data_IF_611212303784
#
_entry.id   IF_611212303784
#
_cell.length_a   1.000
_cell.length_b   1.000
_cell.length_c   1.000
_cell.angle_alpha   90.00
_cell.angle_beta   90.00
_cell.angle_gamma   90.00
#
_symmetry.space_group_name_H-M   'P 1'
#
loop_
_entity.id
_entity.type
_entity.pdbx_description
1 polymer ?
#
# COMPACT_ATOMS: atom_id res chain seq x y z
N UNK A 1 -0.65 12.10 10.33
CA UNK A 1 0.54 13.14 11.07
C UNK A 1 0.84 13.77 10.00
N UNK A 2 0.10 15.27 10.51
CA UNK A 2 1.26 15.96 9.49
C UNK A 2 2.36 16.18 10.37
N UNK A 3 3.59 15.93 9.49
CA UNK A 3 4.59 16.09 9.97
C UNK A 3 4.90 17.32 10.61
N UNK A 4 5.73 17.91 11.75
CA UNK A 4 6.07 18.71 12.56
C UNK A 4 7.01 19.55 11.42
N UNK A 5 6.51 20.73 11.84
CA UNK A 5 7.14 21.74 11.08
C UNK A 5 8.64 22.24 11.32
N UNK A 6 9.28 21.47 10.87
CA UNK A 6 10.97 21.91 11.12
C UNK A 6 11.52 22.27 10.21
N UNK A 7 11.76 23.85 9.97
CA UNK A 7 12.90 24.92 9.48
C UNK A 7 11.97 25.40 8.45
N UNK A 8 11.97 26.93 8.85
CA UNK A 8 11.58 27.92 7.80
C UNK A 8 11.84 28.10 6.93
N UNK A 9 12.55 27.36 5.70
CA UNK A 9 13.64 26.48 4.67
C UNK A 9 12.24 26.63 3.46
N UNK A 10 11.27 26.18 3.65
CA UNK A 10 10.23 25.71 2.42
C UNK A 10 9.24 26.52 2.40
N UNK A 11 8.94 26.78 1.19
CA UNK A 11 7.92 27.65 0.49
C UNK A 11 6.53 26.87 0.10
N UNK A 12 5.26 26.57 0.39
CA UNK A 12 3.98 26.67 -0.06
C UNK A 12 3.76 26.50 -1.29
N UNK A 13 4.05 26.14 -2.64
CA UNK A 13 3.65 25.61 -4.13
C UNK A 13 2.51 25.37 -4.47
N UNK A 14 1.88 25.76 -5.41
CA UNK A 14 0.86 25.01 -6.16
C UNK A 14 0.97 25.03 -7.59
N UNK A 15 0.37 23.84 -7.84
CA UNK A 15 1.01 23.51 -9.42
C UNK A 15 -1.14 22.61 -9.67
N UNK A 16 -0.52 21.91 -10.96
CA UNK A 16 -1.56 21.03 -11.12
C UNK A 16 -0.90 19.60 -11.50
N UNK A 17 -1.74 18.50 -11.09
CA UNK A 17 -1.33 16.64 -11.28
C UNK A 17 -3.16 16.01 -11.45
N UNK A 18 -2.46 15.36 -12.30
CA UNK A 18 -3.60 14.50 -12.01
C UNK A 18 -3.96 13.27 -11.09
N UNK A 19 -4.82 13.20 -11.18
CA UNK A 19 -5.50 11.80 -9.99
C UNK A 19 -4.44 10.79 -10.16
N UNK A 20 -4.22 10.24 -11.20
CA UNK A 20 -3.24 9.07 -11.28
C UNK A 20 -2.36 9.19 -10.89
N UNK A 21 -1.28 9.90 -11.61
CA UNK A 21 0.34 10.65 -11.03
C UNK A 21 0.11 10.53 -9.39
N UNK A 22 -0.93 11.51 -8.73
CA UNK A 22 -1.30 12.01 -7.52
C UNK A 22 -0.77 10.75 -6.66
N UNK A 23 -2.01 9.70 -7.30
CA UNK A 23 -2.17 8.28 -6.37
C UNK A 23 -0.34 7.43 -6.35
N UNK A 24 -0.09 7.31 -7.46
CA UNK A 24 1.14 7.15 -7.98
C UNK A 24 2.46 7.59 -7.18
N UNK A 25 2.22 8.39 -7.33
CA UNK A 25 3.10 9.17 -6.15
C UNK A 25 3.20 9.32 -4.61
N UNK A 26 1.89 9.11 -4.07
CA UNK A 26 1.27 8.78 -2.88
C UNK A 26 1.88 7.30 -2.87
N UNK A 27 1.59 6.59 -3.01
CA UNK A 27 2.03 5.16 -2.88
C UNK A 27 3.42 4.96 -3.25
N UNK A 28 4.24 5.20 -4.11
CA UNK A 28 5.56 5.12 -4.43
C UNK A 28 6.34 5.63 -3.00
N UNK A 29 5.88 6.73 -2.72
CA UNK A 29 6.38 7.97 -1.57
C UNK A 29 6.44 7.02 -0.55
N UNK A 30 5.56 6.38 -0.15
CA UNK A 30 5.28 5.38 1.26
C UNK A 30 6.18 4.64 0.96
N UNK A 31 6.19 4.06 0.32
CA UNK A 31 6.60 2.23 -0.42
C UNK A 31 8.35 2.74 0.46
N UNK A 32 8.67 3.86 -0.20
CA UNK A 32 10.19 4.25 -0.02
C UNK A 32 10.15 4.61 1.49
N UNK A 33 9.10 5.51 2.36
CA UNK A 33 9.23 5.60 3.38
C UNK A 33 9.80 7.75 3.82
N UNK A 34 9.34 8.03 2.73
CA UNK A 34 9.46 9.56 2.28
C UNK A 34 8.09 10.49 2.24
N UNK A 35 8.17 11.49 2.68
CA UNK A 35 7.15 12.25 2.19
C UNK A 35 6.81 12.44 0.84
N UNK A 36 5.40 13.23 0.25
CA UNK A 36 5.18 12.98 -0.79
C UNK A 36 5.92 14.53 -1.48
N UNK A 37 6.27 15.45 -0.35
CA UNK A 37 6.79 17.09 -0.86
C UNK A 37 8.36 16.51 -1.31
N UNK A 38 8.97 15.41 -0.09
CA UNK A 38 10.61 15.18 -0.48
C UNK A 38 10.93 14.59 -1.75
N UNK A 39 9.79 13.58 -2.41
CA UNK A 39 9.53 12.78 -3.04
C UNK A 39 9.71 14.10 -4.73
N UNK A 40 8.92 14.74 -4.67
CA UNK A 40 8.28 16.23 -5.48
C UNK A 40 9.57 16.95 -5.70
N UNK A 41 10.63 17.06 -4.41
CA UNK A 41 11.76 17.88 -4.64
C UNK A 41 12.72 17.34 -5.61
N UNK A 42 13.33 15.82 -5.25
CA UNK A 42 14.34 14.93 -5.77
C UNK A 42 13.57 14.97 -7.16
N UNK A 43 12.42 14.98 -8.06
CA UNK A 43 11.72 14.84 -9.13
C UNK A 43 12.03 16.03 -9.52
N UNK A 44 11.96 17.58 -9.27
CA UNK A 44 12.35 18.47 -9.98
C UNK A 44 13.65 18.65 -9.80
N UNK A 45 14.43 18.28 -8.65
CA UNK A 45 15.79 18.83 -8.83
C UNK A 45 16.75 17.84 -10.08
N UNK A 46 15.92 16.61 -10.12
CA UNK A 46 16.64 15.35 -11.27
C UNK A 46 16.10 16.24 -12.54
N UNK A 47 14.88 16.49 -12.93
CA UNK A 47 14.66 17.19 -13.74
C UNK A 47 15.01 18.50 -14.26
N UNK A 48 15.37 19.28 -13.50
CA UNK A 48 16.38 20.34 -13.91
C UNK A 48 17.64 20.15 -14.72
N UNK A 49 18.24 19.07 -13.89
CA UNK A 49 19.28 18.50 -14.31
C UNK A 49 19.80 17.80 -15.50
N UNK A 50 18.34 17.93 -15.89
CA UNK A 50 18.27 17.00 -17.66
C UNK A 50 18.68 18.03 -18.63
N UNK A 51 19.86 17.64 -19.78
CA UNK A 51 20.32 18.16 -21.03
C UNK A 51 19.26 18.52 -22.23
N UNK A 52 18.20 17.95 -21.96
CA UNK A 52 16.95 17.56 -22.86
C UNK A 52 15.64 17.37 -22.38
N UNK A 53 14.39 17.98 -23.20
CA UNK A 53 13.41 17.87 -22.68
C UNK A 53 12.61 16.38 -22.72
N UNK A 54 12.04 16.07 -21.52
CA UNK A 54 11.54 14.67 -21.65
C UNK A 54 10.27 14.42 -22.53
N UNK A 55 9.86 13.51 -22.75
CA UNK A 55 8.29 13.22 -24.12
C UNK A 55 7.17 14.26 -23.04
N UNK A 56 6.25 14.39 -23.77
CA UNK A 56 5.14 15.18 -23.35
C UNK A 56 4.06 13.89 -22.40
N UNK A 57 3.96 14.59 -21.35
CA UNK A 57 2.83 13.05 -20.40
C UNK A 57 1.35 13.69 -20.27
N UNK A 58 0.24 12.50 -20.72
CA UNK A 58 -0.82 13.37 -20.53
C UNK A 58 -1.50 14.03 -18.99
N UNK A 59 -1.79 15.14 -19.21
CA UNK A 59 -2.35 16.27 -18.06
C UNK A 59 -3.71 16.57 -18.26
N UNK A 60 -4.42 16.09 -19.00
CA UNK A 60 -5.98 16.09 -19.26
C UNK A 60 -6.33 15.93 -17.69
N UNK A 61 -7.20 16.88 -17.47
CA UNK A 61 -8.41 16.74 -16.08
C UNK A 61 -7.26 17.16 -15.03
N UNK A 62 -5.86 17.20 -14.68
CA UNK A 62 -5.15 17.70 -13.95
C UNK A 62 -5.94 18.60 -12.87
N UNK A 63 -5.76 18.78 -11.94
CA UNK A 63 -6.56 19.35 -10.65
C UNK A 63 -5.28 19.98 -9.41
N UNK A 64 -5.99 21.11 -8.59
CA UNK A 64 -5.05 21.75 -7.93
C UNK A 64 -4.34 20.88 -7.32
N UNK A 65 -3.11 20.95 -6.64
CA UNK A 65 -2.14 20.42 -6.14
C UNK A 65 -1.48 21.10 -5.42
N UNK A 66 -1.39 21.04 -4.19
CA UNK A 66 -0.29 22.24 -3.11
C UNK A 66 0.60 20.89 -2.74
N UNK A 67 2.12 21.48 -2.30
CA UNK A 67 3.40 20.98 -1.52
C UNK A 67 3.99 21.97 -1.34
N UNK A 68 5.10 21.23 -0.57
CA UNK A 68 6.13 22.36 0.05
C UNK A 68 7.40 22.31 -0.52
N UNK A 69 7.99 23.03 -1.12
CA UNK A 69 9.60 23.10 -1.46
C UNK A 69 10.59 23.66 -0.66
N UNK A 70 11.82 23.45 -0.74
CA UNK A 70 12.64 24.42 -0.58
C UNK A 70 12.45 25.85 -1.61
N UNK A 71 12.72 27.19 -0.49
CA UNK A 71 12.52 28.30 -0.79
C UNK A 71 13.46 28.21 -2.72
N UNK A 72 13.39 28.67 -3.44
CA UNK A 72 13.72 28.84 -4.88
C UNK A 72 14.01 27.93 -5.88
N UNK A 73 13.35 26.99 -5.34
CA UNK A 73 13.36 25.89 -5.69
C UNK A 73 12.43 25.82 -7.48
N UNK A 74 11.22 26.13 -6.57
CA UNK A 74 10.32 26.18 -7.95
C UNK A 74 10.11 27.24 -8.54
N UNK A 75 10.57 28.77 -7.88
CA UNK A 75 11.39 30.04 -9.56
C UNK A 75 12.33 29.67 -10.12
N UNK A 76 13.16 28.69 -10.04
CA UNK A 76 14.46 28.43 -10.81
C UNK A 76 13.50 27.35 -11.66
N UNK A 77 13.05 26.76 -11.35
CA UNK A 77 12.27 25.63 -11.94
C UNK A 77 11.15 25.92 -13.29
N UNK A 78 10.23 26.83 -12.68
CA UNK A 78 9.46 28.08 -13.28
C UNK A 78 10.31 28.08 -14.49
N UNK A 79 11.45 28.78 -14.09
CA UNK A 79 12.21 29.42 -15.13
C UNK A 79 12.42 28.42 -16.13
N UNK A 80 13.10 27.31 -16.16
CA UNK A 80 13.94 26.07 -17.06
C UNK A 80 12.44 25.60 -17.76
N UNK A 81 11.51 25.67 -16.76
CA UNK A 81 9.87 25.22 -18.44
C UNK A 81 9.80 25.83 -18.98
N UNK A 82 10.00 27.90 -18.36
CA UNK A 82 10.01 28.33 -19.62
C UNK A 82 10.96 28.16 -20.84
N UNK A 83 12.24 28.52 -20.03
CA UNK A 83 13.24 28.22 -21.05
C UNK A 83 12.99 27.15 -22.44
N UNK A 84 12.72 25.94 -21.41
CA UNK A 84 12.53 24.33 -22.45
C UNK A 84 11.10 24.52 -23.38
N UNK A 85 10.23 26.06 -22.74
CA UNK A 85 8.52 25.94 -23.81
C UNK A 85 8.37 25.03 -23.46
N UNK A 86 8.04 24.24 -21.64
CA UNK A 86 7.55 23.50 -21.51
C UNK A 86 6.33 24.03 -20.27
N UNK A 87 5.21 23.81 -20.26
CA UNK A 87 4.23 24.33 -19.53
C UNK A 87 4.41 23.71 -18.04
N UNK A 88 3.76 24.49 -17.22
CA UNK A 88 4.35 24.33 -15.68
C UNK A 88 3.85 22.74 -15.70
N UNK A 89 2.35 22.65 -15.62
CA UNK A 89 1.83 21.44 -15.03
C UNK A 89 2.99 20.31 -16.26
N UNK A 90 3.11 20.66 -17.08
CA UNK A 90 3.76 19.47 -17.99
C UNK A 90 5.20 18.95 -17.29
N UNK A 91 6.25 20.03 -16.90
CA UNK A 91 7.41 20.49 -16.52
C UNK A 91 7.26 18.92 -14.78
N UNK A 92 5.79 19.26 -13.89
CA UNK A 92 5.55 19.06 -13.01
C UNK A 92 5.32 17.43 -13.15
N UNK A 93 4.53 17.24 -14.09
CA UNK A 93 3.95 15.97 -14.65
C UNK A 93 5.24 15.01 -14.82
N UNK A 94 6.24 15.39 -15.71
CA UNK A 94 7.27 15.10 -16.50
C UNK A 94 8.41 15.00 -15.08
N UNK A 95 8.73 15.62 -13.96
CA UNK A 95 9.59 15.50 -12.60
C UNK A 95 9.34 14.54 -12.01
N UNK A 96 7.99 14.28 -12.01
CA UNK A 96 6.85 13.25 -10.72
C UNK A 96 7.00 12.04 -11.80
N UNK A 97 7.22 11.71 -12.83
CA UNK A 97 7.31 10.47 -13.93
C UNK A 97 8.63 10.12 -13.70
N UNK A 98 9.68 11.11 -13.62
CA UNK A 98 11.16 10.46 -13.85
C UNK A 98 11.65 10.10 -12.21
N UNK A 99 11.02 11.16 -11.42
CA UNK A 99 11.00 10.27 -10.22
C UNK A 99 10.25 8.79 -9.62
N UNK A 100 9.62 8.42 -10.01
CA UNK A 100 8.60 7.55 -10.24
C UNK A 100 9.18 6.22 -10.99
N UNK A 101 9.99 6.57 -12.31
CA UNK A 101 10.89 5.76 -13.18
C UNK A 101 12.43 5.43 -12.11
N UNK A 102 12.82 6.55 -11.72
CA UNK A 102 14.08 5.70 -10.61
C UNK A 102 13.88 5.17 -9.62
N UNK A 103 12.61 5.70 -9.18
CA UNK A 103 12.43 4.78 -7.59
C UNK A 103 10.87 4.07 -7.91
N UNK A 104 12.01 2.82 -8.30
CA UNK A 104 10.59 1.59 -8.88
C UNK A 104 10.36 1.03 -7.26
N UNK A 105 9.10 0.58 -7.43
CA UNK A 105 8.57 -0.34 -6.06
C UNK A 105 9.25 -0.84 -5.80
N UNK A 106 10.07 -0.96 -4.44
CA UNK A 106 10.93 -1.63 -3.70
C UNK A 106 10.67 -3.21 -3.77
N UNK A 107 10.92 -4.17 -4.01
CA UNK A 107 10.53 -6.11 -3.91
C UNK A 107 10.27 -5.94 -2.56
N UNK A 108 8.87 -6.42 -2.05
CA UNK A 108 8.56 -7.13 -0.88
C UNK A 108 9.19 -8.44 -0.60
N UNK A 109 10.06 -7.48 0.71
CA UNK A 109 11.13 -8.65 1.53
C UNK A 109 10.15 -10.01 1.98
N UNK A 110 10.13 -10.72 1.66
CA UNK A 110 9.76 -11.65 2.03
C UNK A 110 10.52 -12.42 3.31
N UNK A 111 9.92 -12.74 4.50
CA UNK A 111 10.77 -13.41 5.46
C UNK A 111 11.56 -14.46 4.99
N UNK A 112 12.82 -14.55 5.08
CA UNK A 112 13.76 -15.68 4.54
C UNK A 112 12.95 -17.43 5.25
N UNK A 113 12.65 -17.30 6.49
CA UNK A 113 11.97 -18.32 7.01
C UNK A 113 10.50 -18.08 6.98
N UNK A 114 9.59 -18.86 7.10
CA UNK A 114 8.36 -19.32 7.07
C UNK A 114 7.52 -18.80 8.13
N UNK A 115 7.41 -17.41 8.47
CA UNK A 115 6.59 -17.11 9.36
C UNK A 115 5.31 -17.93 10.00
N UNK A 116 5.35 -18.26 11.10
CA UNK A 116 3.57 -18.70 11.62
C UNK A 116 3.34 -18.18 12.40
N UNK A 117 1.84 -18.30 12.09
CA UNK A 117 1.09 -17.84 13.14
C UNK A 117 -0.30 -18.79 13.55
N UNK A 118 -0.24 -18.66 14.77
CA UNK A 118 -1.45 -19.27 15.50
C UNK A 118 -2.51 -18.91 16.01
N UNK A 119 -3.85 -18.85 15.99
CA UNK A 119 -4.30 -18.16 16.48
C UNK A 119 -5.66 -19.30 17.72
N UNK A 120 -5.29 -18.74 18.60
CA UNK A 120 -5.59 -20.08 19.72
C UNK A 120 -6.59 -19.33 21.02
N UNK A 121 -7.55 -19.49 21.26
CA UNK A 121 -8.25 -19.21 22.10
C UNK A 121 -9.62 -20.83 22.28
N UNK A 122 -9.58 -21.23 23.80
CA UNK A 122 -10.48 -21.73 24.57
C UNK A 122 -12.04 -21.23 24.52
N UNK A 123 -12.36 -20.34 24.68
CA UNK A 123 -13.69 -19.55 23.96
C UNK A 123 -14.01 -19.76 22.87
N UNK A 124 -15.35 -20.30 22.52
CA UNK A 124 -16.02 -20.00 21.55
C UNK A 124 -16.51 -18.51 21.12
N UNK A 125 -16.69 -18.21 20.13
CA UNK A 125 -17.22 -16.82 19.82
C UNK A 125 -16.42 -15.60 19.85
N UNK A 126 -15.08 -15.54 20.48
CA UNK A 126 -14.17 -14.86 20.63
C UNK A 126 -13.30 -13.81 19.22
N UNK A 127 -13.88 -14.70 18.00
CA UNK A 127 -13.57 -13.36 16.81
C UNK A 127 -12.22 -14.10 16.30
N UNK A 128 -11.80 -15.66 17.15
CA UNK A 128 -10.45 -16.27 16.22
C UNK A 128 -10.60 -16.32 14.71
N UNK A 129 -11.79 -16.54 14.02
CA UNK A 129 -12.15 -17.16 12.50
C UNK A 129 -11.52 -15.63 11.81
N UNK A 130 -12.35 -14.78 12.24
CA UNK A 130 -12.83 -13.13 11.76
C UNK A 130 -10.67 -12.33 11.87
N UNK A 131 -10.23 -12.75 12.92
CA UNK A 131 -8.82 -12.17 13.13
C UNK A 131 -8.40 -12.94 12.27
N UNK A 132 -7.96 -14.15 12.20
CA UNK A 132 -7.15 -15.07 11.02
C UNK A 132 -7.53 -14.42 9.78
N UNK A 133 -8.90 -14.60 9.30
CA UNK A 133 -8.64 -14.35 7.69
C UNK A 133 -8.42 -12.76 8.14
N UNK A 134 -9.10 -11.69 8.44
CA UNK A 134 -8.58 -10.17 8.36
C UNK A 134 -6.79 -10.46 8.36
N UNK A 135 -6.36 -10.59 8.88
CA UNK A 135 -5.26 -10.83 8.88
C UNK A 135 -4.20 -11.01 8.09
N UNK A 136 -4.86 -12.84 7.57
CA UNK A 136 -4.36 -12.88 6.07
C UNK A 136 -4.69 -12.64 5.19
N UNK A 137 -5.90 -11.21 5.20
CA UNK A 137 -6.07 -10.71 3.87
C UNK A 137 -5.19 -9.17 4.01
N UNK A 138 -5.00 -8.24 4.90
CA UNK A 138 -4.36 -7.75 5.25
C UNK A 138 -2.69 -7.68 5.16
N UNK A 139 -2.27 -8.78 5.14
CA UNK A 139 -0.86 -9.10 4.86
C UNK A 139 -0.80 -9.53 3.22
N UNK A 140 -1.64 -9.93 2.41
CA UNK A 140 -1.84 -10.40 1.21
C UNK A 140 -2.50 -9.02 -0.21
N UNK A 141 -2.73 -8.05 0.47
CA UNK A 141 -3.29 -7.04 0.15
C UNK A 141 -1.66 -6.05 -0.95
N UNK A 142 -2.63 -5.96 -1.98
CA UNK A 142 -1.55 -5.47 -3.06
C UNK A 142 -0.51 -3.99 -2.59
N UNK A 143 0.68 -4.84 -3.12
CA UNK A 143 1.47 -3.59 -2.33
C UNK A 143 1.70 -2.28 -3.43
N UNK A 144 0.80 -2.63 -4.61
CA UNK A 144 0.68 -1.39 -5.38
C UNK A 144 -0.58 -0.72 -5.21
N UNK A 145 -1.41 -0.99 -4.69
CA UNK A 145 -2.58 -0.29 -3.83
C UNK A 145 -2.75 0.04 -2.59
N UNK A 146 -3.11 1.46 -2.25
CA UNK A 146 -3.55 2.08 -1.14
C UNK A 146 -4.79 1.51 -0.29
N UNK A 147 -4.32 0.92 0.85
CA UNK A 147 -5.27 0.09 1.62
C UNK A 147 -6.13 0.88 2.83
N UNK A 148 -7.06 1.30 3.49
CA UNK A 148 -7.42 1.73 4.38
C UNK A 148 -6.87 1.52 5.42
N UNK A 149 -5.82 2.49 6.11
CA UNK A 149 -5.78 1.79 7.86
C UNK A 149 -6.24 2.64 8.41
N UNK A 150 -7.10 1.75 9.70
CA UNK A 150 -7.70 2.72 10.61
C UNK A 150 -7.83 1.99 11.97
N UNK A 151 -7.92 2.84 12.87
CA UNK A 151 -8.06 2.46 14.46
C UNK A 151 -9.50 2.03 14.87
N UNK A 152 -9.59 1.19 15.34
CA UNK A 152 -11.30 0.90 15.77
C UNK A 152 -11.31 2.16 16.62
N UNK A 153 -12.85 2.80 16.51
CA UNK A 153 -13.05 3.78 17.88
C UNK A 153 -12.65 3.20 19.27
N UNK A 154 -12.82 2.28 19.30
CA UNK A 154 -12.33 1.81 20.83
C UNK A 154 -11.23 1.96 21.06
N UNK A 155 -10.27 1.95 20.43
CA UNK A 155 -8.55 1.79 20.13
C UNK A 155 -8.20 2.99 20.43
N UNK A 156 -9.15 3.65 19.48
CA UNK A 156 -8.84 5.43 19.07
C UNK A 156 -9.63 6.14 20.40
N UNK A 157 -10.37 5.74 21.08
CA UNK A 157 -10.97 6.16 22.69
C UNK A 157 -9.94 5.87 23.87
N UNK A 158 -8.91 5.15 23.52
CA UNK A 158 -7.53 4.96 24.42
C UNK A 158 -6.80 5.74 24.24
N UNK A 159 -6.53 6.28 23.21
CA UNK A 159 -5.04 6.88 22.98
C UNK A 159 -4.97 8.17 23.98
N UNK A 160 -3.89 8.59 24.70
CA UNK A 160 -4.12 9.67 25.18
C UNK A 160 -4.26 11.32 24.33
N UNK A 161 -4.44 12.20 24.97
CA UNK A 161 -4.93 13.68 24.57
C UNK A 161 -4.14 13.71 23.48
N UNK A 162 -2.98 14.13 23.94
CA UNK A 162 -1.68 14.59 22.96
C UNK A 162 -1.38 13.32 22.18
N UNK A 163 -1.92 12.14 22.09
CA UNK A 163 -1.29 10.92 20.66
C UNK A 163 -2.80 10.78 19.70
N UNK A 164 -4.15 11.61 20.38
CA UNK A 164 -5.30 11.43 19.86
C UNK A 164 -5.44 12.06 18.28
N UNK A 165 -5.65 11.19 17.31
CA UNK A 165 -5.78 11.95 16.16
C UNK A 165 -6.85 12.61 16.00
N UNK A 166 -6.95 13.55 15.38
CA UNK A 166 -8.21 14.67 15.70
C UNK A 166 -9.44 14.20 14.71
N UNK A 167 -9.45 13.03 14.03
CA UNK A 167 -10.49 12.57 13.45
C UNK A 167 -9.74 10.59 13.55
N UNK A 168 -10.37 9.71 14.58
CA UNK A 168 -10.05 8.12 14.96
C UNK A 168 -10.30 7.41 13.76
N UNK A 169 -10.90 8.24 12.74
CA UNK A 169 -11.41 7.47 11.39
C UNK A 169 -10.80 8.10 10.28
N UNK A 170 -9.82 9.16 10.32
CA UNK A 170 -9.12 9.48 9.61
C UNK A 170 -8.60 8.36 8.60
N UNK A 171 -8.62 8.74 7.04
CA UNK A 171 -8.19 7.92 6.52
C UNK A 171 -6.48 7.67 5.96
N UNK A 172 -5.73 7.02 6.77
CA UNK A 172 -4.36 7.01 6.48
C UNK A 172 -4.25 5.90 5.53
N UNK A 173 -3.93 5.92 4.60
CA UNK A 173 -3.74 4.67 3.33
C UNK A 173 -2.44 4.89 2.68
N UNK A 174 -2.24 3.57 2.99
CA UNK A 174 -1.16 2.45 2.72
C UNK A 174 -0.31 1.94 2.06
N UNK A 175 0.28 1.22 1.84
CA UNK A 175 0.37 0.52 0.59
C UNK A 175 0.17 -1.47 1.26
N UNK A 176 -0.31 -1.91 0.30
CA UNK A 176 -0.64 -3.24 0.97
C UNK A 176 0.76 -3.97 1.09
N UNK A 177 0.76 -4.99 2.32
CA UNK A 177 2.03 -5.68 2.22
C UNK A 177 2.74 -6.51 1.15
N UNK A 178 1.30 -7.03 0.51
CA UNK A 178 2.31 -8.19 -0.80
C UNK A 178 2.78 -9.75 -0.36
N UNK A 179 2.49 -9.88 0.76
CA UNK A 179 3.16 -11.30 1.06
C UNK A 179 2.39 -12.45 0.52
N UNK A 180 2.78 -13.58 0.38
CA UNK A 180 2.39 -14.52 0.26
C UNK A 180 1.55 -15.23 1.41
N UNK A 181 0.56 -15.21 1.84
CA UNK A 181 0.00 -15.84 2.92
C UNK A 181 -0.72 -17.19 2.53
N UNK A 182 -0.20 -18.30 3.31
CA UNK A 182 -1.25 -19.79 3.63
C UNK A 182 -2.32 -19.76 5.02
N UNK A 183 -3.55 -19.87 4.28
CA UNK A 183 -4.75 -19.96 5.45
C UNK A 183 -4.81 -21.02 5.60
N UNK A 184 -4.71 -21.81 7.28
CA UNK A 184 -5.23 -23.12 7.33
C UNK A 184 -6.50 -22.96 7.77
N UNK A 185 -7.16 -23.75 7.81
CA UNK A 185 -8.53 -23.83 8.76
C UNK A 185 -8.09 -25.56 9.30
N UNK A 186 -7.94 -25.41 10.48
CA UNK A 186 -8.16 -26.65 11.49
C UNK A 186 -9.16 -26.83 12.08
N UNK A 187 -10.48 -25.87 11.97
CA UNK A 187 -11.48 -26.16 12.64
C UNK A 187 -12.48 -26.96 11.86
N UNK A 188 -13.08 -27.89 12.15
CA UNK A 188 -14.02 -29.13 11.96
C UNK A 188 -15.67 -28.07 11.67
N UNK A 189 -15.72 -26.91 12.40
CA UNK A 189 -17.12 -26.44 10.96
C UNK A 189 -16.81 -25.20 10.23
N UNK A 190 -14.97 -25.44 9.93
CA UNK A 190 -14.97 -24.94 8.74
C UNK A 190 -15.19 -23.18 8.18
N UNK A 191 -15.71 -22.55 9.41
CA UNK A 191 -15.94 -20.81 9.27
C UNK A 191 -14.72 -20.29 8.35
N UNK A 192 -13.19 -20.80 8.82
CA UNK A 192 -12.70 -19.50 7.46
C UNK A 192 -12.98 -20.46 6.27
N UNK A 193 -12.63 -21.11 6.04
CA UNK A 193 -13.29 -21.55 4.31
C UNK A 193 -14.75 -21.56 3.98
N UNK A 194 -15.70 -21.00 4.79
CA UNK A 194 -16.64 -20.56 3.92
C UNK A 194 -16.95 -19.28 4.02
N UNK A 195 -16.13 -18.16 5.37
CA UNK A 195 -15.86 -17.59 5.45
C UNK A 195 -15.09 -16.70 3.79
N UNK A 196 -14.00 -17.30 3.52
CA UNK A 196 -13.71 -17.07 2.48
C UNK A 196 -14.16 -17.53 0.64
N UNK A 197 -15.35 -17.70 0.73
CA UNK A 197 -16.26 -17.81 -0.72
C UNK A 197 -16.00 -19.89 -0.43
N UNK A 198 -15.39 -20.39 -0.22
CA UNK A 198 -14.88 -21.79 -0.27
C UNK A 198 -15.92 -22.62 0.07
N UNK A 199 -16.23 -23.93 -0.64
CA UNK A 199 -17.07 -24.76 -0.54
C UNK A 199 -16.12 -25.64 0.39
N UNK A 200 -16.12 -26.84 1.74
CA UNK A 200 -15.68 -27.47 2.86
C UNK A 200 -15.29 -28.45 2.13
N UNK A 201 -14.37 -29.65 2.26
CA UNK A 201 -14.26 -30.29 1.90
C UNK A 201 -15.31 -31.63 2.15
N UNK A 202 -15.06 -32.14 0.65
CA UNK A 202 -16.23 -33.59 1.14
C UNK A 202 -16.05 -34.40 2.13
N UNK A 203 -17.02 -35.02 2.94
CA UNK A 203 -16.90 -35.87 4.24
C UNK A 203 -15.61 -37.14 3.88
N UNK A 204 -15.52 -37.83 2.77
CA UNK A 204 -14.46 -38.48 2.35
C UNK A 204 -13.58 -38.19 1.51
N UNK A 205 -13.51 -36.66 1.18
CA UNK A 205 -12.43 -36.31 0.12
C UNK A 205 -11.55 -36.09 1.09
N UNK A 206 -10.02 -35.77 0.03
CA UNK A 206 -8.86 -35.79 1.04
C UNK A 206 -8.94 -34.46 1.69
N UNK A 207 -8.08 -34.56 2.57
CA UNK A 207 -8.13 -33.29 3.27
C UNK A 207 -6.34 -33.11 4.17
N UNK A 208 -6.17 -32.34 5.10
CA UNK A 208 -5.44 -31.89 5.57
C UNK A 208 -4.88 -32.68 6.43
N UNK A 209 -5.61 -33.02 7.53
CA UNK A 209 -6.11 -33.98 8.80
C UNK A 209 -5.51 -35.83 8.15
N UNK A 210 -5.79 -36.06 6.84
CA UNK A 210 -5.76 -36.93 6.27
C UNK A 210 -4.20 -37.27 5.93
N UNK A 211 -3.52 -35.80 5.28
CA UNK A 211 -2.11 -36.34 5.10
C UNK A 211 -1.42 -36.37 6.54
N UNK A 212 -1.80 -35.25 7.85
CA UNK A 212 -0.89 -35.38 8.60
C UNK A 212 -0.78 -37.13 9.43
N UNK A 213 -2.41 -37.57 9.01
CA UNK A 213 -1.96 -39.05 9.15
C UNK A 213 -1.70 -40.24 8.79
N UNK A 214 -0.73 -39.33 7.14
CA UNK A 214 -0.08 -40.66 6.35
C UNK A 214 -1.10 -41.31 5.64
N UNK A 215 -2.68 -40.77 5.21
CA UNK A 215 -3.78 -41.56 4.67
C UNK A 215 -4.28 -40.58 3.75
N UNK A 216 -3.27 -39.51 2.95
CA UNK A 216 -3.55 -38.71 1.98
C UNK A 216 -3.77 -39.47 0.65
N UNK A 217 -4.20 -39.07 0.20
CA UNK A 217 -4.42 -39.42 -0.82
C UNK A 217 -4.02 -39.22 -2.77
N UNK A 218 -3.65 -37.70 -2.59
CA UNK A 218 -2.70 -37.37 -3.77
C UNK A 218 -1.76 -36.18 -3.35
N UNK A 219 -1.26 -34.99 -3.88
CA UNK A 219 -0.58 -34.20 -2.88
C UNK A 219 -0.66 -33.45 -2.11
N UNK A 220 0.13 -33.08 -0.98
CA UNK A 220 -0.50 -31.95 -0.23
C UNK A 220 -0.65 -31.03 -0.80
N UNK A 221 -0.30 -30.45 -1.75
CA UNK A 221 -0.51 -29.17 -2.57
C UNK A 221 -1.39 -29.12 -3.23
N UNK A 222 -2.33 -29.96 -3.71
CA UNK A 222 -3.41 -29.73 -4.70
C UNK A 222 -4.78 -29.59 -3.38
N UNK A 223 -4.63 -29.48 -1.91
CA UNK A 223 -5.33 -29.31 -1.26
C UNK A 223 -5.33 -27.36 -1.21
N UNK A 224 -4.31 -26.74 -1.43
CA UNK A 224 -4.25 -25.18 -1.51
C UNK A 224 -5.15 -25.00 -3.15
N UNK A 225 -6.22 -23.85 -2.69
CA UNK A 225 -7.02 -22.88 -3.00
C UNK A 225 -7.00 -22.11 -2.87
N UNK A 226 -6.90 -20.88 -4.43
CA UNK A 226 -6.53 -19.38 -4.07
C UNK A 226 -7.96 -18.76 -3.73
N UNK A 227 -7.47 -17.45 -2.61
CA UNK A 227 -8.94 -16.96 -2.58
C UNK A 227 -8.92 -15.52 -3.89
N UNK A 228 -10.19 -15.82 -4.40
CA UNK A 228 -10.24 -15.49 -5.66
C UNK A 228 -11.19 -13.91 -5.68
N UNK A 229 -9.95 -12.74 -5.78
CA UNK A 229 -9.64 -11.52 -5.05
C UNK A 229 -8.57 -11.13 -6.11
N UNK A 230 -9.46 -9.97 -6.65
CA UNK A 230 -8.20 -9.19 -7.62
C UNK A 230 -7.23 -8.86 -6.70
N UNK A 231 -7.38 -7.68 -5.68
CA UNK A 231 -6.65 -7.20 -4.45
C UNK A 231 -5.39 -8.57 -4.20
N UNK A 232 -5.94 -9.34 -4.08
CA UNK A 232 -4.57 -10.51 -3.32
C UNK A 232 -3.60 -11.13 -4.63
N UNK A 233 -4.15 -11.27 -5.99
CA UNK A 233 -3.22 -11.09 -6.65
C UNK A 233 -2.23 -12.76 -6.80
N UNK A 234 -3.48 -13.67 -6.57
CA UNK A 234 -2.84 -15.19 -6.25
C UNK A 234 -2.15 -15.19 -4.90
N UNK A 235 -2.17 -14.27 -4.07
CA UNK A 235 -0.78 -14.08 -2.69
C UNK A 235 -1.33 -14.79 -1.83
N UNK A 236 -2.92 -14.82 -1.89
CA UNK A 236 -3.55 -15.54 -0.19
C UNK A 236 -4.43 -16.92 -0.80
#
# INVERSE_FOLDING_TARGET
>A
MTSPDTGGDREKVVTKLTSTLRQDLKIRAALHGLGMQDAVEVGITAWRSLGSNLPPIDTAGAETYSTFLPEGLWDGFRNDCKTRGVSLTQGVAQAITLWLDNNPAPEVKRPTTVRRIVVCNQKGGVGKTAITAGLGEALAEDPAALVPVRVSKHFAALLEEDDRPEDPLALEDLPGLGLRVLLVDFDPQSHLTKQLGHEPLPMHGDSLTNHMAGEGKGELSDLIVAVDEDRFGNRL
#
